data_IF_567185179403
#
_entry.id   IF_567185179403
#
_cell.length_a   1.000
_cell.length_b   1.000
_cell.length_c   1.000
_cell.angle_alpha   90.00
_cell.angle_beta   90.00
_cell.angle_gamma   90.00
#
_symmetry.space_group_name_H-M   'P 1'
#
loop_
_entity.id
_entity.type
_entity.pdbx_description
1 polymer ?
#
# COMPACT_ATOMS: atom_id res chain seq x y z
N UNK A 1 18.12 -21.14 10.36
CA UNK A 1 17.07 -20.76 11.03
C UNK A 1 17.24 -19.15 10.87
N UNK A 2 16.96 -18.19 9.62
CA UNK A 2 17.86 -17.07 9.80
C UNK A 2 16.19 -16.12 10.14
N UNK A 3 16.08 -15.06 11.27
CA UNK A 3 15.09 -14.65 11.47
C UNK A 3 14.27 -13.22 10.27
N UNK A 4 13.21 -13.36 10.25
CA UNK A 4 12.18 -12.31 9.30
C UNK A 4 12.23 -10.96 10.21
N UNK A 5 13.11 -9.85 10.02
CA UNK A 5 13.07 -8.76 10.10
C UNK A 5 11.98 -7.85 8.87
N UNK A 6 10.86 -7.45 9.35
CA UNK A 6 9.59 -6.85 8.59
C UNK A 6 10.27 -5.39 8.55
N UNK A 7 10.58 -4.52 7.10
CA UNK A 7 10.72 -3.07 7.48
C UNK A 7 9.23 -2.55 7.60
N UNK A 8 9.55 -1.57 8.64
CA UNK A 8 8.56 -0.87 9.30
C UNK A 8 8.26 0.52 8.16
N UNK A 9 6.67 0.68 7.21
CA UNK A 9 6.88 1.05 6.54
C UNK A 9 5.57 2.94 6.62
N UNK A 10 6.21 3.35 7.65
CA UNK A 10 5.70 4.57 8.46
C UNK A 10 6.93 5.65 8.38
N UNK A 11 6.50 6.42 6.58
CA UNK A 11 7.12 7.31 7.26
C UNK A 11 6.00 8.40 6.05
N UNK A 12 5.31 9.77 6.28
CA UNK A 12 4.89 10.39 5.56
C UNK A 12 5.32 11.11 4.60
N UNK A 13 4.96 10.93 3.21
CA UNK A 13 5.35 11.69 1.90
C UNK A 13 4.38 13.18 1.98
N UNK A 14 5.45 14.11 2.62
CA UNK A 14 4.83 14.95 2.47
C UNK A 14 6.15 16.30 2.11
N UNK A 15 5.54 17.05 1.23
CA UNK A 15 7.39 18.17 0.69
C UNK A 15 8.12 17.76 -0.03
N UNK A 16 8.01 17.83 -1.44
CA UNK A 16 8.39 18.64 -2.26
C UNK A 16 7.76 19.47 -3.04
N UNK A 17 7.61 20.52 -2.82
CA UNK A 17 6.61 21.81 -3.35
C UNK A 17 7.82 23.15 -3.51
N UNK A 18 8.50 22.73 -4.35
CA UNK A 18 8.96 24.78 -4.73
C UNK A 18 10.04 25.15 -4.09
N UNK A 19 10.95 24.58 -4.92
CA UNK A 19 11.93 26.40 -5.29
C UNK A 19 13.50 27.23 -3.80
N UNK A 20 14.06 26.79 -4.28
CA UNK A 20 15.60 27.67 -4.24
C UNK A 20 15.45 29.22 -3.34
N UNK A 21 16.32 28.97 -2.44
CA UNK A 21 17.32 29.62 -2.29
C UNK A 21 18.23 29.13 -0.79
N UNK A 22 19.52 29.49 -0.90
CA UNK A 22 20.71 29.50 -0.38
C UNK A 22 20.72 29.49 1.26
N UNK A 23 21.23 28.33 1.95
CA UNK A 23 21.97 28.41 3.45
C UNK A 23 21.10 27.75 4.27
N UNK A 24 21.56 27.15 5.44
CA UNK A 24 22.82 26.04 5.50
C UNK A 24 22.52 24.75 6.30
N UNK A 25 23.89 23.99 5.40
CA UNK A 25 23.76 22.28 6.49
C UNK A 25 23.18 22.43 7.98
N UNK A 26 22.07 21.94 8.03
CA UNK A 26 22.12 20.79 9.30
C UNK A 26 22.91 19.69 9.40
N UNK A 27 24.38 20.24 10.16
CA UNK A 27 25.36 18.82 10.42
C UNK A 27 25.00 18.41 11.14
N UNK A 28 24.26 17.17 10.67
CA UNK A 28 24.41 15.93 11.15
C UNK A 28 25.90 15.24 11.57
N UNK A 29 26.36 15.79 12.72
CA UNK A 29 27.91 15.20 12.51
C UNK A 29 27.82 13.96 13.10
N UNK A 30 28.14 12.83 11.83
CA UNK A 30 28.75 11.96 12.19
C UNK A 30 30.65 12.23 11.28
N UNK A 31 31.05 12.20 12.21
CA UNK A 31 32.92 12.55 12.23
C UNK A 31 33.30 11.02 11.90
N UNK A 32 34.07 10.89 10.63
CA UNK A 32 34.78 9.56 10.48
C UNK A 32 34.04 8.56 9.32
N UNK A 33 33.63 8.89 8.22
CA UNK A 33 33.81 8.36 7.04
C UNK A 33 34.99 8.25 6.14
N UNK A 34 36.42 7.41 5.95
CA UNK A 34 37.68 7.84 4.83
C UNK A 34 36.83 8.30 3.76
N UNK A 35 37.60 9.65 3.58
CA UNK A 35 37.58 9.94 1.77
C UNK A 35 37.90 8.80 1.27
N UNK A 36 37.32 8.28 0.18
CA UNK A 36 37.83 7.20 -0.37
C UNK A 36 37.00 6.17 -0.67
N UNK A 37 36.58 5.17 -0.55
CA UNK A 37 35.32 4.28 -0.68
C UNK A 37 34.45 4.96 -1.70
N UNK A 38 34.76 4.44 -3.24
CA UNK A 38 33.98 4.07 -4.32
C UNK A 38 32.76 3.63 -3.92
N UNK A 39 31.87 4.79 -3.86
CA UNK A 39 30.47 4.23 -3.62
C UNK A 39 30.30 3.40 -5.24
N UNK A 40 30.68 1.83 -4.63
CA UNK A 40 30.45 1.20 -5.66
C UNK A 40 29.21 1.43 -6.30
N UNK A 41 28.90 2.06 -7.19
CA UNK A 41 27.33 2.20 -7.87
C UNK A 41 27.35 0.94 -8.22
N UNK A 42 26.23 0.26 -7.81
CA UNK A 42 25.30 -0.50 -7.29
C UNK A 42 23.93 -0.04 -8.36
N UNK A 43 24.68 0.61 -9.33
CA UNK A 43 23.64 1.11 -10.78
C UNK A 43 23.34 -0.66 -11.28
N UNK A 44 22.27 -1.19 -10.71
CA UNK A 44 22.06 -2.09 -11.46
C UNK A 44 21.88 -1.68 -12.71
N UNK A 45 22.19 -2.20 -13.73
CA UNK A 45 22.65 -2.30 -15.28
C UNK A 45 20.86 -1.72 -15.89
N UNK A 46 20.40 -0.85 -16.41
CA UNK A 46 19.43 0.00 -16.82
C UNK A 46 18.59 -1.43 -17.37
N UNK A 47 19.76 -1.70 -18.31
CA UNK A 47 19.25 -3.00 -19.10
C UNK A 47 18.70 -3.88 -18.22
N UNK A 48 18.97 -4.06 -16.98
CA UNK A 48 18.47 -5.33 -16.04
C UNK A 48 16.73 -4.78 -15.85
N UNK A 49 17.32 -3.87 -15.55
CA UNK A 49 15.70 -3.26 -15.13
C UNK A 49 14.15 -3.23 -16.25
N UNK A 50 14.97 -3.41 -17.16
CA UNK A 50 14.33 -3.13 -18.73
C UNK A 50 13.66 -4.84 -18.85
N UNK A 51 14.44 -5.43 -18.25
CA UNK A 51 14.64 -6.97 -18.26
C UNK A 51 13.18 -7.67 -17.64
N UNK A 52 12.25 -7.75 -18.21
CA UNK A 52 10.69 -8.23 -18.01
C UNK A 52 10.63 -9.61 -17.11
N UNK A 53 12.11 -9.94 -17.59
CA UNK A 53 11.96 -11.94 -17.04
C UNK A 53 12.83 -11.64 -16.04
N UNK A 54 13.83 -10.66 -15.79
CA UNK A 54 14.93 -10.65 -14.78
C UNK A 54 13.94 -9.93 -13.44
N UNK A 55 12.84 -8.71 -13.96
CA UNK A 55 12.30 -8.49 -13.01
C UNK A 55 11.13 -8.99 -12.48
N UNK A 56 10.34 -9.78 -13.03
CA UNK A 56 9.18 -11.10 -12.97
C UNK A 56 10.02 -11.94 -11.77
N UNK A 57 11.32 -12.74 -11.96
CA UNK A 57 11.78 -13.41 -11.02
C UNK A 57 12.37 -12.65 -9.97
N UNK A 58 12.47 -11.12 -10.12
CA UNK A 58 13.02 -10.54 -8.78
C UNK A 58 11.56 -10.09 -7.93
N UNK A 59 10.72 -10.08 -8.41
CA UNK A 59 9.07 -9.81 -7.60
C UNK A 59 8.52 -11.09 -6.87
N UNK A 60 8.86 -12.43 -7.37
CA UNK A 60 8.45 -13.70 -7.09
C UNK A 60 9.30 -13.37 -5.57
N UNK A 61 10.32 -13.48 -5.42
CA UNK A 61 11.34 -13.36 -4.18
C UNK A 61 10.74 -11.96 -3.08
N UNK A 62 10.31 -11.17 -4.47
CA UNK A 62 10.31 -10.26 -3.42
C UNK A 62 9.57 -8.71 -4.04
N UNK A 63 8.04 -8.83 -3.45
CA UNK A 63 7.52 -7.90 -4.86
C UNK A 63 7.57 -6.45 -4.63
N UNK A 64 8.34 -5.61 -3.57
CA UNK A 64 8.87 -4.41 -4.07
C UNK A 64 9.93 -4.50 -5.20
N UNK A 65 10.41 -5.66 -5.02
CA UNK A 65 11.06 -5.03 -6.33
C UNK A 65 10.59 -4.59 -7.61
N UNK A 66 9.35 -4.45 -7.71
CA UNK A 66 8.69 -3.49 -8.82
C UNK A 66 9.11 -2.33 -8.72
N UNK A 67 9.56 -1.73 -7.77
CA UNK A 67 9.74 -0.11 -7.25
C UNK A 67 11.43 0.41 -8.70
N UNK A 68 11.71 -0.92 -8.48
CA UNK A 68 13.29 -1.09 -9.58
C UNK A 68 12.79 -1.08 -10.37
N UNK A 69 12.08 -1.72 -11.75
CA UNK A 69 11.23 -1.31 -12.75
C UNK A 69 11.36 -0.10 -13.66
N UNK A 70 11.58 -0.53 -15.21
CA UNK A 70 11.73 0.99 -15.67
C UNK A 70 9.60 0.72 -16.29
N UNK A 71 9.11 2.22 -16.06
CA UNK A 71 7.93 2.48 -16.59
C UNK A 71 7.13 1.65 -17.21
N UNK A 72 7.80 1.15 -18.81
CA UNK A 72 7.52 0.08 -19.30
C UNK A 72 7.43 -1.52 -18.88
N UNK A 73 8.24 -1.45 -18.05
CA UNK A 73 8.12 -3.17 -17.02
C UNK A 73 7.09 -2.82 -16.08
N UNK A 74 6.63 -1.95 -15.14
CA UNK A 74 5.84 -1.52 -14.26
C UNK A 74 4.39 -1.52 -15.57
N UNK A 75 4.71 -1.53 -16.28
CA UNK A 75 2.96 -0.90 -16.77
C UNK A 75 2.23 -2.15 -17.24
N UNK A 76 3.30 -3.53 -17.37
CA UNK A 76 2.88 -4.97 -17.73
C UNK A 76 2.36 -5.59 -16.45
N UNK A 77 1.28 -6.00 -16.59
CA UNK A 77 0.03 -6.82 -16.16
C UNK A 77 0.38 -8.06 -15.48
N UNK A 78 1.17 -8.63 -15.86
CA UNK A 78 1.80 -10.33 -15.56
C UNK A 78 2.62 -9.65 -14.50
N UNK A 79 3.75 -8.96 -14.52
CA UNK A 79 4.66 -8.54 -13.40
C UNK A 79 4.37 -8.15 -12.45
N UNK A 80 2.87 -6.93 -12.76
CA UNK A 80 2.20 -6.16 -11.82
C UNK A 80 1.60 -7.17 -10.81
N UNK A 81 0.91 -8.28 -11.36
CA UNK A 81 0.18 -9.65 -10.94
C UNK A 81 0.88 -10.66 -10.09
N UNK A 82 2.00 -10.64 -10.17
CA UNK A 82 3.16 -11.63 -9.35
C UNK A 82 3.38 -10.60 -8.59
N UNK A 83 4.08 -9.80 -8.24
CA UNK A 83 4.26 -8.81 -7.48
C UNK A 83 3.15 -8.46 -6.53
N UNK A 84 1.75 -8.29 -6.44
CA UNK A 84 0.91 -8.15 -5.68
C UNK A 84 0.46 -9.11 -5.19
N UNK A 85 0.47 -9.92 -5.48
CA UNK A 85 0.72 -11.57 -4.79
C UNK A 85 1.54 -11.84 -4.22
N UNK A 86 2.64 -11.64 -4.11
CA UNK A 86 3.36 -11.74 -3.23
C UNK A 86 3.31 -10.76 -2.24
N UNK A 87 3.56 -9.41 -2.83
CA UNK A 87 3.46 -8.14 -1.41
C UNK A 87 2.22 -7.17 -2.05
N UNK A 88 0.98 -7.38 -1.22
CA UNK A 88 0.07 -6.71 -1.53
C UNK A 88 0.08 -5.14 -1.93
N UNK A 89 1.18 -4.43 -0.99
CA UNK A 89 1.57 -3.04 -0.92
C UNK A 89 2.26 -2.86 -2.36
N UNK A 90 2.56 -3.76 -3.14
CA UNK A 90 3.63 -3.39 -4.88
C UNK A 90 2.52 -2.62 -5.36
N UNK A 91 1.60 -2.46 -5.16
CA UNK A 91 0.30 -1.83 -6.55
C UNK A 91 0.56 -0.55 -6.33
N UNK A 92 1.10 0.50 -5.15
CA UNK A 92 1.76 1.40 -4.93
C UNK A 92 2.75 2.06 -6.24
N UNK A 93 3.18 0.80 -6.74
CA UNK A 93 4.43 1.10 -7.89
C UNK A 93 3.86 1.26 -9.45
N UNK A 94 2.83 0.23 -9.48
CA UNK A 94 1.82 -0.04 -10.54
C UNK A 94 1.37 1.28 -11.25
N UNK A 95 1.69 1.35 -12.41
CA UNK A 95 0.93 2.49 -12.85
C UNK A 95 -1.00 2.72 -12.61
N UNK A 96 -0.90 4.12 -13.04
CA UNK A 96 -2.65 4.59 -12.55
C UNK A 96 -3.89 3.58 -13.13
N UNK A 97 -3.25 2.92 -14.64
CA UNK A 97 -4.25 2.12 -15.24
C UNK A 97 -4.41 0.92 -14.80
N UNK A 98 -3.29 0.16 -14.11
CA UNK A 98 -3.22 -0.53 -13.28
C UNK A 98 -4.33 -0.72 -11.94
N UNK A 99 -3.94 0.06 -11.01
CA UNK A 99 -4.53 0.47 -9.99
C UNK A 99 -5.66 0.86 -10.14
N UNK A 100 -6.50 1.14 -11.37
CA UNK A 100 -7.96 1.16 -11.93
C UNK A 100 -8.38 0.00 -12.69
N UNK A 101 -7.59 -1.53 -12.46
CA UNK A 101 -7.94 -2.48 -12.82
C UNK A 101 -8.24 -3.45 -11.35
N UNK A 102 -9.65 -3.53 -11.79
CA UNK A 102 -10.62 -4.40 -10.54
C UNK A 102 -10.20 -5.62 -10.22
N UNK A 103 -9.39 -6.43 -11.51
CA UNK A 103 -8.84 -7.76 -10.90
C UNK A 103 -7.22 -7.71 -9.89
N UNK A 104 -6.43 -6.52 -10.08
CA UNK A 104 -5.09 -6.43 -9.96
C UNK A 104 -5.26 -5.83 -8.30
N UNK A 105 -6.48 -5.31 -8.15
CA UNK A 105 -6.47 -4.49 -6.89
C UNK A 105 -7.20 -5.76 -5.86
N UNK A 106 -8.69 -6.29 -6.62
CA UNK A 106 -8.97 -7.24 -5.32
C UNK A 106 -7.93 -8.42 -5.40
N UNK A 107 -6.68 -8.87 -6.27
CA UNK A 107 -5.76 -9.57 -5.65
C UNK A 107 -4.89 -9.09 -4.68
N UNK A 108 -4.68 -7.90 -5.14
CA UNK A 108 -3.90 -7.17 -3.80
C UNK A 108 -4.29 -6.99 -2.27
N UNK A 109 -5.96 -6.43 -2.57
CA UNK A 109 -6.16 -5.80 -0.90
C UNK A 109 -6.44 -7.17 -0.64
N UNK A 110 -6.72 -8.09 -1.32
CA UNK A 110 -6.79 -9.78 -0.63
C UNK A 110 -5.40 -10.36 -0.06
N UNK A 111 -4.43 -10.03 -0.62
CA UNK A 111 -3.36 -9.86 0.19
C UNK A 111 -2.48 -8.91 1.23
N UNK A 112 -3.34 -7.71 1.21
CA UNK A 112 -3.17 -7.30 2.08
C UNK A 112 -3.72 -5.70 1.85
N UNK A 113 -5.07 -5.55 2.87
CA UNK A 113 -5.91 -4.86 3.00
C UNK A 113 -5.84 -3.66 3.10
N UNK A 114 -4.78 -3.12 3.40
CA UNK A 114 -3.65 -1.37 3.21
C UNK A 114 -3.78 -1.37 1.60
N UNK A 115 -3.42 -2.35 0.88
CA UNK A 115 -3.28 -1.78 -0.51
C UNK A 115 -4.40 -1.21 -0.92
N UNK A 116 -5.90 -1.14 -0.48
CA UNK A 116 -6.70 -0.54 -1.09
C UNK A 116 -6.67 1.41 -1.08
N UNK A 117 -5.38 1.94 -0.62
CA UNK A 117 -4.87 2.88 -0.25
C UNK A 117 -4.09 3.86 -1.47
N UNK A 118 -3.92 2.48 -2.17
CA UNK A 118 -3.56 2.69 -3.81
C UNK A 118 -4.15 2.38 -4.89
N UNK A 119 -5.23 1.79 -4.70
CA UNK A 119 -6.66 1.54 -5.75
C UNK A 119 -6.94 3.10 -6.13
N UNK A 120 -7.44 3.07 -7.46
CA UNK A 120 -8.59 4.23 -8.02
C UNK A 120 -9.24 4.35 -7.05
N UNK A 121 -9.53 5.63 -6.73
CA UNK A 121 -10.73 6.32 -6.37
C UNK A 121 -12.34 5.57 -6.41
N UNK A 122 -12.23 4.95 -7.69
CA UNK A 122 -13.59 4.48 -8.22
C UNK A 122 -13.87 3.06 -7.56
N UNK A 123 -12.42 2.21 -7.65
CA UNK A 123 -12.83 1.52 -6.40
C UNK A 123 -12.29 1.49 -5.33
N UNK A 124 -12.03 2.57 -4.38
CA UNK A 124 -11.98 2.76 -3.03
C UNK A 124 -13.50 2.50 -3.00
N UNK A 125 -14.40 3.19 -3.57
CA UNK A 125 -15.83 3.65 -3.52
C UNK A 125 -16.46 2.39 -4.19
N UNK A 126 -16.03 1.00 -4.56
CA UNK A 126 -16.20 0.14 -4.65
C UNK A 126 -17.15 -1.09 -3.55
N UNK A 127 -17.85 -1.16 -3.41
CA UNK A 127 -18.76 -1.93 -2.07
C UNK A 127 -17.67 -3.06 -2.09
N UNK A 128 -17.44 -4.07 -3.04
CA UNK A 128 -17.29 -5.23 -3.07
C UNK A 128 -15.70 -5.47 -2.75
N UNK A 129 -14.88 -4.55 -3.29
CA UNK A 129 -13.49 -3.96 -2.88
C UNK A 129 -13.37 -3.80 -1.79
N UNK A 130 -14.13 -2.77 -1.29
CA UNK A 130 -14.29 -2.38 0.32
C UNK A 130 -14.47 -3.64 1.11
N UNK A 131 -15.64 -4.28 0.93
CA UNK A 131 -15.68 -5.68 1.74
C UNK A 131 -14.11 -6.60 1.53
N UNK A 132 -13.82 -6.78 0.07
CA UNK A 132 -12.29 -7.66 0.28
C UNK A 132 -11.17 -6.72 1.70
N UNK A 133 -11.10 -5.51 1.30
CA UNK A 133 -9.81 -5.14 2.11
C UNK A 133 -10.10 -4.92 3.39
N UNK A 134 -11.76 -5.15 3.80
CA UNK A 134 -12.01 -4.86 5.67
C UNK A 134 -11.97 -6.90 6.04
N UNK A 135 -12.37 -7.16 4.97
CA UNK A 135 -12.49 -8.94 5.85
C UNK A 135 -11.02 -9.47 5.83
N UNK A 136 -9.77 -8.85 5.16
CA UNK A 136 -8.64 -9.07 5.06
C UNK A 136 -8.27 -8.21 6.43
N UNK A 137 -8.62 -6.73 6.57
CA UNK A 137 -7.66 -6.19 7.69
C UNK A 137 -8.97 -5.06 7.91
N UNK A 138 -9.78 -5.43 9.26
CA UNK A 138 -10.77 -4.15 9.56
C UNK A 138 -10.47 -2.94 9.76
N UNK A 139 -8.81 -2.77 10.03
CA UNK A 139 -8.79 -0.97 9.78
C UNK A 139 -8.18 -0.61 8.69
N UNK A 140 -8.94 -1.51 7.20
CA UNK A 140 -9.01 -0.78 6.03
C UNK A 140 -10.31 -0.32 5.57
N UNK A 141 -10.89 -0.08 6.55
CA UNK A 141 -12.35 0.69 6.83
C UNK A 141 -11.40 2.13 6.59
N UNK A 142 -10.62 2.52 7.26
CA UNK A 142 -10.19 3.54 6.98
C UNK A 142 -10.34 4.41 5.38
N UNK A 143 -9.54 3.78 4.72
CA UNK A 143 -9.22 3.88 3.53
C UNK A 143 -10.42 4.17 2.20
N UNK A 144 -11.16 3.13 2.58
CA UNK A 144 -12.92 2.92 2.05
C UNK A 144 -13.41 4.95 1.96
N UNK A 145 -13.40 5.23 0.39
CA UNK A 145 -14.16 6.14 0.06
C UNK A 145 -15.19 6.67 -0.59
N UNK A 146 -16.41 7.06 -0.12
CA UNK A 146 -17.77 7.56 -0.63
C UNK A 146 -18.70 6.79 0.74
N UNK A 147 -19.48 7.99 0.85
CA UNK A 147 -20.95 7.69 2.09
C UNK A 147 -21.48 6.66 1.66
N UNK A 148 -21.48 5.87 0.80
CA UNK A 148 -22.45 4.97 0.54
C UNK A 148 -22.14 3.87 1.43
N UNK A 149 -20.18 3.52 1.30
CA UNK A 149 -19.84 2.45 2.16
C UNK A 149 -19.40 2.59 3.29
N UNK A 150 -19.67 3.77 4.15
CA UNK A 150 -19.32 4.41 5.11
C UNK A 150 -20.68 4.26 5.74
N UNK A 151 -21.44 4.25 5.53
CA UNK A 151 -22.95 3.69 6.49
C UNK A 151 -23.45 2.94 6.17
N UNK A 152 -22.48 1.81 5.40
CA UNK A 152 -22.78 0.55 5.46
C UNK A 152 -22.68 -0.14 6.75
N UNK A 153 -23.77 -0.75 7.92
CA UNK A 153 -23.50 -1.51 8.78
C UNK A 153 -23.02 -2.37 8.95
N UNK A 154 -23.29 -3.52 7.76
CA UNK A 154 -22.64 -4.76 7.70
C UNK A 154 -21.54 -4.57 7.31
N UNK A 155 -21.14 -3.84 6.66
CA UNK A 155 -19.63 -3.40 6.46
C UNK A 155 -18.64 -3.08 7.92
N UNK A 156 -19.18 -1.93 8.36
CA UNK A 156 -18.70 -1.73 9.68
C UNK A 156 -18.86 -2.91 10.70
N UNK A 157 -19.92 -3.37 10.71
CA UNK A 157 -19.89 -4.65 11.65
C UNK A 157 -18.80 -5.71 11.26
N UNK A 158 -18.45 -6.00 10.03
CA UNK A 158 -17.72 -6.99 9.37
C UNK A 158 -16.14 -6.63 10.00
N UNK A 159 -16.22 -5.41 9.70
CA UNK A 159 -14.32 -4.63 10.04
C UNK A 159 -14.57 -4.77 11.44
N UNK A 160 -15.25 -4.70 12.54
CA UNK A 160 -15.57 -4.47 13.85
C UNK A 160 -14.90 -6.36 13.95
N UNK A 161 -15.26 -6.87 13.52
CA UNK A 161 -15.31 -8.44 13.90
C UNK A 161 -14.00 -9.16 13.43
N UNK A 162 -13.33 -7.99 12.46
CA UNK A 162 -11.74 -8.16 12.36
C UNK A 162 -10.90 -7.80 13.45
N UNK A 163 -11.15 -6.31 13.49
CA UNK A 163 -10.49 -5.51 14.17
C UNK A 163 -11.25 -4.52 14.89
N UNK A 164 -11.12 -4.96 16.47
CA UNK A 164 -12.41 -3.91 17.04
C UNK A 164 -12.13 -2.97 17.36
N UNK A 165 -10.71 -2.31 17.24
CA UNK A 165 -10.57 -0.80 16.78
C UNK A 165 -10.96 -0.75 15.65
N UNK A 166 -11.38 -1.30 14.88
CA UNK A 166 -12.13 -0.36 13.32
C UNK A 166 -13.25 0.41 13.50
N UNK A 167 -13.59 0.34 14.90
CA UNK A 167 -15.18 1.55 15.14
C UNK A 167 -14.36 2.74 15.49
N UNK A 168 -13.53 3.11 15.55
CA UNK A 168 -12.73 4.63 15.65
C UNK A 168 -12.92 5.36 14.15
N UNK A 169 -12.96 4.06 12.53
CA UNK A 169 -13.14 4.32 11.32
C UNK A 169 -14.52 4.05 11.31
N UNK A 170 -15.46 3.79 12.14
CA UNK A 170 -17.13 3.96 11.74
C UNK A 170 -17.51 5.26 11.89
N UNK A 171 -18.25 5.39 10.69
CA UNK A 171 -19.17 6.43 10.46
C UNK A 171 -20.00 7.17 11.50
N UNK A 172 -19.77 8.28 11.79
CA UNK A 172 -20.27 8.87 13.01
C UNK A 172 -22.07 8.74 13.36
N UNK A 173 -22.59 8.57 12.01
CA UNK A 173 -23.82 8.04 11.96
C UNK A 173 -24.59 6.80 12.43
N UNK A 174 -23.24 5.70 12.10
CA UNK A 174 -23.19 4.45 13.06
C UNK A 174 -23.59 4.14 13.91
N UNK A 175 -22.65 5.14 14.55
CA UNK A 175 -21.84 5.50 16.42
C UNK A 175 -23.12 6.07 17.06
N UNK A 176 -23.57 6.63 16.34
CA UNK A 176 -24.69 7.10 16.96
C UNK A 176 -26.12 6.43 16.88
N UNK A 177 -26.41 5.28 16.58
CA UNK A 177 -26.95 4.10 16.43
C UNK A 177 -26.96 3.10 17.41
N UNK A 178 -27.81 2.97 18.40
CA UNK A 178 -27.66 2.67 19.50
C UNK A 178 -27.65 1.27 19.25
N UNK A 179 -28.64 0.47 18.23
CA UNK A 179 -28.29 -0.92 17.78
C UNK A 179 -26.62 -1.03 17.17
N UNK A 180 -26.34 -0.36 16.43
CA UNK A 180 -24.77 -0.94 15.56
C UNK A 180 -24.09 -0.44 16.84
N UNK A 181 -24.11 0.05 17.68
CA UNK A 181 -23.07 0.01 18.49
C UNK A 181 -23.37 -1.14 19.91
N UNK A 182 -24.40 -1.40 19.98
CA UNK A 182 -24.92 -3.29 20.66
C UNK A 182 -23.73 -4.44 20.39
N UNK A 183 -24.43 -4.40 18.90
CA UNK A 183 -24.23 -5.40 17.65
C UNK A 183 -22.43 -5.01 17.85
N UNK A 184 -22.09 -4.07 17.48
CA UNK A 184 -20.51 -4.00 17.51
C UNK A 184 -19.86 -4.44 18.88
N UNK A 185 -20.38 -4.19 20.09
CA UNK A 185 -19.81 -4.77 21.56
C UNK A 185 -20.06 -6.20 21.65
N UNK A 186 -21.25 -6.60 20.74
CA UNK A 186 -21.56 -8.30 20.85
C UNK A 186 -20.30 -9.13 19.88
N UNK A 187 -19.83 -8.05 18.73
CA UNK A 187 -19.13 -8.90 17.41
C UNK A 187 -17.59 -9.23 17.84
#
# INVERSE_FOLDING_TARGET
>A
RLVRARPAWHAPLDACAACDDGSPAAHFGIEGFPEGVPHSDVTLDRALLDDADFILTAVQESGGALRLATDAVRARRDVVLAAVRETGLALAFAPQELRGDREVVLEAVGRDGAALEFASDALRRDPDVAAAAVQESGDALKLVLGERCQLDAGLALAAVRRSAGALRFAHFALLADRGFCLDAVRA
#
